data_IF_420282444292
#
_entry.id   IF_420282444292
#
_cell.length_a   1.000
_cell.length_b   1.000
_cell.length_c   1.000
_cell.angle_alpha   90.00
_cell.angle_beta   90.00
_cell.angle_gamma   90.00
#
_symmetry.space_group_name_H-M   'P 1'
#
loop_
_entity.id
_entity.type
_entity.pdbx_description
1 polymer ?
#
# COMPACT_ATOMS: atom_id res chain seq x y z
N UNK A 1 -18.29 -12.17 5.13
CA UNK A 1 -17.21 -11.89 5.64
C UNK A 1 -17.20 -9.91 5.37
N UNK A 2 -17.85 -9.44 3.88
CA UNK A 2 -17.93 -8.29 3.59
C UNK A 2 -19.16 -7.23 4.64
N UNK A 3 -20.02 -8.15 5.20
CA UNK A 3 -21.15 -7.62 5.95
C UNK A 3 -20.42 -7.02 7.40
N UNK A 4 -19.59 -7.85 7.98
CA UNK A 4 -18.56 -7.89 9.27
C UNK A 4 -17.41 -6.46 8.91
N UNK A 5 -17.10 -6.23 7.75
CA UNK A 5 -16.44 -4.82 7.79
C UNK A 5 -16.92 -3.93 7.60
N UNK A 6 -18.31 -4.14 6.96
CA UNK A 6 -19.37 -3.16 7.01
C UNK A 6 -19.29 -2.50 8.86
N UNK A 7 -19.90 -3.21 9.18
CA UNK A 7 -19.88 -3.12 10.71
C UNK A 7 -18.96 -2.50 11.25
N UNK A 8 -17.59 -3.09 11.03
CA UNK A 8 -16.53 -2.12 11.97
C UNK A 8 -16.33 -0.72 10.98
N UNK A 9 -16.52 -0.55 9.51
CA UNK A 9 -16.47 0.68 9.03
C UNK A 9 -17.83 1.71 9.79
N UNK A 10 -18.67 0.97 9.90
CA UNK A 10 -19.84 2.05 10.87
C UNK A 10 -19.53 2.29 12.27
N UNK A 11 -18.71 1.31 12.85
CA UNK A 11 -18.19 1.32 14.19
C UNK A 11 -17.28 2.59 14.64
N UNK A 12 -16.21 1.97 13.61
CA UNK A 12 -14.56 2.60 13.95
C UNK A 12 -14.10 3.39 12.54
N UNK A 13 -13.52 4.63 12.79
CA UNK A 13 -13.18 5.68 11.72
C UNK A 13 -11.86 4.49 10.87
N UNK A 14 -12.30 2.99 10.68
CA UNK A 14 -11.32 2.47 9.56
C UNK A 14 -10.65 3.40 8.47
N UNK A 15 -9.41 3.58 8.09
CA UNK A 15 -9.49 4.33 6.39
C UNK A 15 -8.65 3.34 5.59
N UNK A 16 -8.40 2.10 6.00
CA UNK A 16 -7.21 1.06 4.96
C UNK A 16 -7.82 -0.51 5.75
N UNK A 17 -8.18 -1.42 4.84
CA UNK A 17 -8.50 -2.86 5.49
C UNK A 17 -7.16 -3.38 4.72
N UNK A 18 -6.08 -4.66 4.95
CA UNK A 18 -5.19 -5.45 4.04
C UNK A 18 -5.52 -6.51 4.30
N UNK A 19 -5.75 -7.55 3.24
CA UNK A 19 -6.15 -8.64 2.68
C UNK A 19 -7.02 -9.12 3.84
N UNK A 20 -8.16 -8.19 3.25
CA UNK A 20 -9.56 -8.90 3.79
C UNK A 20 -9.88 -10.49 4.08
N UNK A 21 -9.70 -10.77 2.96
CA UNK A 21 -10.39 -12.40 2.59
C UNK A 21 -9.22 -13.25 2.07
N UNK A 22 -9.52 -14.22 1.52
CA UNK A 22 -8.35 -15.43 0.69
C UNK A 22 -7.52 -14.80 -0.53
N UNK A 23 -6.09 -14.65 -0.45
CA UNK A 23 -5.53 -14.66 -1.47
C UNK A 23 -5.99 -15.14 -2.59
N UNK A 24 -6.80 -15.92 -3.23
CA UNK A 24 -7.24 -17.10 -4.24
C UNK A 24 -8.78 -16.68 -3.93
N UNK A 25 -9.49 -15.91 -3.53
CA UNK A 25 -10.81 -15.88 -3.35
C UNK A 25 -10.60 -13.88 -4.10
N UNK A 26 -11.06 -14.38 -5.26
CA UNK A 26 -11.14 -13.22 -6.15
C UNK A 26 -12.40 -12.59 -6.80
N UNK A 27 -13.76 -13.77 -6.32
CA UNK A 27 -14.55 -13.41 -6.46
C UNK A 27 -15.15 -12.61 -5.44
N UNK A 28 -14.61 -12.94 -4.29
CA UNK A 28 -15.24 -12.56 -2.61
C UNK A 28 -14.14 -10.88 -2.42
N UNK A 29 -13.42 -10.54 -3.16
CA UNK A 29 -12.57 -9.89 -3.32
C UNK A 29 -12.93 -8.63 -3.75
N UNK A 30 -13.83 -8.92 -5.08
CA UNK A 30 -14.95 -7.94 -6.44
C UNK A 30 -15.45 -7.83 -5.79
N UNK A 31 -16.88 -8.97 -5.09
CA UNK A 31 -17.58 -8.38 -4.13
C UNK A 31 -17.15 -7.25 -3.11
N UNK A 32 -16.08 -7.30 -2.25
CA UNK A 32 -15.76 -6.75 -1.21
C UNK A 32 -15.39 -5.00 -1.88
N UNK A 33 -15.12 -5.64 -2.88
CA UNK A 33 -14.30 -3.59 -3.67
C UNK A 33 -15.52 -2.88 -3.78
N UNK A 34 -16.80 -3.85 -4.77
CA UNK A 34 -17.73 -3.14 -4.68
C UNK A 34 -18.59 -2.22 -4.21
N UNK A 35 -18.42 -3.20 -2.58
CA UNK A 35 -19.38 -2.98 -1.18
C UNK A 35 -18.59 -1.96 -0.83
N UNK A 36 -17.75 -1.80 -0.67
CA UNK A 36 -16.67 -1.13 0.64
C UNK A 36 -15.53 -0.09 -0.36
N UNK A 37 -15.15 -0.31 -1.51
CA UNK A 37 -14.05 0.15 -2.26
C UNK A 37 -14.12 2.00 -1.85
N UNK A 38 -15.11 2.64 -2.32
CA UNK A 38 -15.46 3.83 -1.91
C UNK A 38 -15.50 4.54 -0.42
N UNK A 39 -15.31 3.62 0.57
CA UNK A 39 -15.53 3.90 1.58
C UNK A 39 -14.30 3.68 1.98
N UNK A 40 -12.99 3.02 2.03
CA UNK A 40 -12.32 2.45 2.91
C UNK A 40 -10.76 1.83 1.59
N UNK A 41 -10.00 2.06 1.86
CA UNK A 41 -8.55 1.65 1.21
C UNK A 41 -8.40 0.24 0.89
N UNK A 42 -8.45 -0.57 0.23
CA UNK A 42 -8.59 -2.05 0.18
C UNK A 42 -7.18 -2.47 -0.02
N UNK A 43 -6.63 -3.30 0.58
CA UNK A 43 -4.65 -3.65 0.12
C UNK A 43 -4.80 -4.35 0.09
N UNK A 44 -4.31 -5.10 -1.32
CA UNK A 44 -4.00 -6.26 -1.76
C UNK A 44 -2.34 -6.47 -1.04
N UNK A 45 -2.25 -7.39 -0.49
CA UNK A 45 -0.72 -8.27 0.11
C UNK A 45 -0.22 -9.39 -0.25
N UNK A 46 -0.62 -10.36 0.11
CA UNK A 46 -1.29 -11.89 -0.26
C UNK A 46 -1.41 -12.18 -1.47
N UNK A 47 -3.01 -11.11 -1.90
CA UNK A 47 -3.33 -11.47 -3.03
C UNK A 47 -2.40 -10.85 -4.12
N UNK A 48 -1.73 -9.63 -4.60
CA UNK A 48 -1.00 -9.21 -5.31
C UNK A 48 0.88 -9.95 -5.35
N UNK A 49 0.87 -10.30 -4.08
CA UNK A 49 2.59 -10.42 -3.97
C UNK A 49 3.44 -9.49 -4.63
N UNK A 50 3.45 -8.33 -5.46
CA UNK A 50 4.23 -7.65 -5.57
C UNK A 50 4.30 -8.11 -7.15
N UNK A 51 3.34 -8.63 -7.52
CA UNK A 51 3.47 -9.37 -8.98
C UNK A 51 2.94 -8.53 -9.91
N UNK A 52 2.80 -8.11 -11.10
CA UNK A 52 2.39 -7.92 -11.90
C UNK A 52 1.35 -8.20 -12.73
N UNK A 53 1.44 -9.56 -13.20
CA UNK A 53 0.30 -10.49 -13.75
C UNK A 53 -0.82 -10.43 -12.83
N UNK A 54 -0.69 -10.31 -11.34
CA UNK A 54 -1.78 -10.59 -10.14
C UNK A 54 -2.45 -9.25 -10.32
N UNK A 55 -1.57 -8.05 -10.44
CA UNK A 55 -1.96 -6.46 -10.22
C UNK A 55 -3.05 -6.51 -11.47
N UNK A 56 -2.51 -6.93 -12.60
CA UNK A 56 -3.13 -6.53 -13.77
C UNK A 56 -4.90 -7.27 -13.73
N UNK A 57 -4.60 -8.31 -12.91
CA UNK A 57 -5.90 -9.11 -13.36
C UNK A 57 -6.95 -8.37 -12.28
N UNK A 58 -6.18 -8.28 -10.88
CA UNK A 58 -7.08 -7.35 -10.15
C UNK A 58 -7.39 -6.11 -10.47
N UNK A 59 -6.72 -5.08 -11.80
CA UNK A 59 -7.23 -3.88 -12.40
C UNK A 59 -8.34 -4.47 -13.35
N UNK A 60 -8.34 -5.12 -14.20
CA UNK A 60 -9.36 -6.18 -15.44
C UNK A 60 -10.55 -6.43 -14.34
N UNK A 61 -10.52 -7.26 -13.14
CA UNK A 61 -11.50 -7.60 -12.74
C UNK A 61 -12.08 -7.01 -10.83
N UNK A 62 -11.99 -5.39 -11.41
CA UNK A 62 -12.32 -4.21 -10.25
C UNK A 62 -11.92 -5.10 -8.43
N UNK A 63 -10.59 -5.42 -8.62
CA UNK A 63 -10.43 -5.91 -7.27
C UNK A 63 -9.29 -5.53 -6.36
N UNK A 64 -9.54 -4.89 -5.20
CA UNK A 64 -9.15 -4.25 -4.52
C UNK A 64 -8.87 -2.66 -4.82
N UNK A 65 -8.39 -1.64 -4.25
CA UNK A 65 -8.03 -0.34 -4.58
C UNK A 65 -6.43 0.43 -4.59
N UNK A 66 -6.20 -0.77 -3.75
CA UNK A 66 -4.05 -0.48 -3.33
C UNK A 66 -3.27 -1.91 -3.92
N UNK A 67 -2.23 -1.40 -3.68
CA UNK A 67 -1.53 -2.94 -3.61
C UNK A 67 -0.42 -2.52 -2.74
N UNK A 68 0.47 -3.44 -1.69
CA UNK A 68 1.33 -3.47 -0.56
C UNK A 68 2.53 -3.61 -1.38
N UNK A 69 3.47 -2.86 -1.56
CA UNK A 69 4.78 -3.22 -2.02
C UNK A 69 5.71 -3.93 -1.50
N UNK A 70 6.41 -4.54 -1.99
CA UNK A 70 7.41 -5.39 -0.58
C UNK A 70 8.48 -5.74 -1.87
N UNK A 71 9.66 -5.24 -1.76
CA UNK A 71 10.92 -4.86 -2.88
C UNK A 71 11.33 -6.80 -3.00
N UNK A 72 11.37 -7.44 -2.00
CA UNK A 72 11.85 -8.93 -1.98
C UNK A 72 10.57 -9.97 -2.49
N UNK A 73 9.46 -9.26 -2.57
CA UNK A 73 8.37 -10.33 -3.78
C UNK A 73 9.01 -10.55 -4.54
N UNK A 74 9.29 -9.68 -5.69
CA UNK A 74 9.24 -9.71 -6.87
C UNK A 74 10.71 -9.33 -7.33
N UNK A 75 11.87 -8.99 -6.41
CA UNK A 75 13.03 -9.36 -6.26
C UNK A 75 14.27 -8.32 -7.18
N UNK A 76 13.67 -7.58 -7.65
CA UNK A 76 14.54 -6.02 -8.31
C UNK A 76 13.48 -5.18 -8.17
N UNK A 77 14.67 -4.20 -8.48
CA UNK A 77 13.84 -2.87 -7.91
C UNK A 77 13.53 -2.47 -9.62
N UNK A 78 14.28 -2.90 -10.79
CA UNK A 78 13.26 -2.22 -11.98
C UNK A 78 11.70 -2.70 -11.41
N UNK A 79 12.06 -4.24 -11.78
CA UNK A 79 10.46 -4.82 -11.75
C UNK A 79 9.32 -4.05 -10.08
N UNK A 80 9.92 -3.64 -9.29
CA UNK A 80 9.15 -2.71 -7.86
C UNK A 80 8.43 -1.83 -8.85
N UNK A 81 9.88 -1.00 -9.53
CA UNK A 81 9.52 0.05 -10.29
C UNK A 81 8.03 -0.02 -11.17
N UNK A 82 7.67 -1.18 -11.85
CA UNK A 82 6.84 -1.16 -12.74
C UNK A 82 6.02 -1.97 -12.15
N UNK A 83 5.65 -2.14 -11.09
CA UNK A 83 4.55 -2.54 -10.48
C UNK A 83 4.18 -1.22 -9.68
N UNK A 84 4.92 -0.32 -9.19
CA UNK A 84 4.57 1.19 -8.87
C UNK A 84 3.93 1.93 -9.84
N UNK A 85 4.43 1.55 -10.95
CA UNK A 85 3.43 2.55 -12.28
C UNK A 85 2.53 2.37 -13.08
N UNK A 86 2.46 1.07 -12.48
CA UNK A 86 1.59 0.15 -13.49
C UNK A 86 0.04 0.67 -12.28
N UNK A 87 0.28 0.20 -11.02
CA UNK A 87 -0.72 0.36 -10.15
C UNK A 87 -1.11 2.13 -10.39
N UNK A 88 -0.09 3.15 -10.18
CA UNK A 88 -0.36 4.41 -10.18
C UNK A 88 -0.93 4.94 -11.73
N UNK A 89 -0.75 4.23 -12.86
CA UNK A 89 -1.57 4.88 -13.85
C UNK A 89 -2.65 3.93 -14.23
N UNK A 90 -2.94 3.44 -13.25
CA UNK A 90 -4.29 3.10 -13.05
C UNK A 90 -5.29 3.69 -11.34
N UNK A 91 -4.68 4.51 -10.81
CA UNK A 91 -5.01 5.17 -9.75
C UNK A 91 -5.18 4.10 -8.51
N UNK A 92 -4.73 3.03 -8.43
CA UNK A 92 -4.54 2.39 -7.28
C UNK A 92 -3.49 3.04 -6.29
N UNK A 93 -4.11 2.73 -4.78
CA UNK A 93 -3.14 3.29 -4.08
C UNK A 93 -1.87 2.13 -4.09
N UNK A 94 -0.64 2.47 -3.38
CA UNK A 94 0.86 2.27 -3.36
C UNK A 94 1.21 2.29 -1.82
N UNK A 95 1.24 1.42 -1.54
CA UNK A 95 1.94 1.74 -0.41
C UNK A 95 2.94 0.09 0.20
N UNK A 96 4.38 1.51 0.23
CA UNK A 96 5.57 0.43 0.18
C UNK A 96 5.48 0.05 2.06
N UNK A 97 6.20 -1.41 1.69
CA UNK A 97 6.23 -2.35 2.99
C UNK A 97 7.20 -3.06 2.98
N UNK A 98 7.93 -3.17 4.16
CA UNK A 98 8.79 -3.69 5.04
C UNK A 98 8.37 -5.51 5.25
N UNK A 99 9.22 -5.94 5.38
CA UNK A 99 9.13 -7.92 6.04
C UNK A 99 9.13 -7.74 7.91
N UNK A 100 8.34 -8.95 8.07
CA UNK A 100 8.22 -9.14 9.31
C UNK A 100 10.01 -9.13 10.25
N UNK A 101 10.49 -10.08 9.38
CA UNK A 101 11.97 -9.96 9.65
C UNK A 101 12.89 -8.51 8.54
N UNK A 102 13.44 -7.58 9.55
CA UNK A 102 14.04 -6.51 9.20
C UNK A 102 15.38 -6.52 9.33
N UNK A 103 16.02 -5.46 8.55
CA UNK A 103 17.43 -5.18 8.99
C UNK A 103 17.69 -3.83 8.79
N UNK A 104 18.80 -2.46 9.02
CA UNK A 104 19.13 -1.68 9.82
C UNK A 104 18.89 -1.14 7.78
N UNK A 105 18.92 -1.51 6.56
CA UNK A 105 18.54 -0.85 5.73
C UNK A 105 17.64 0.14 5.62
N UNK A 106 17.63 1.07 5.08
CA UNK A 106 16.66 1.72 5.07
C UNK A 106 15.79 2.60 3.51
N UNK A 107 16.06 1.73 2.04
CA UNK A 107 16.11 1.68 1.19
C UNK A 107 14.30 2.01 0.49
N UNK A 108 13.35 1.25 1.51
CA UNK A 108 12.38 1.21 1.43
C UNK A 108 11.50 2.95 1.40
N UNK A 109 12.38 3.38 2.73
CA UNK A 109 12.17 4.76 2.83
C UNK A 109 12.58 6.10 1.51
N UNK A 110 13.50 5.88 1.17
CA UNK A 110 14.11 6.65 -0.14
C UNK A 110 12.88 5.87 -1.13
N UNK A 111 12.74 4.82 -1.50
CA UNK A 111 11.30 4.65 -2.55
C UNK A 111 10.41 5.24 -2.56
N UNK A 112 9.97 4.98 -1.13
CA UNK A 112 8.55 5.53 -0.97
C UNK A 112 8.42 6.89 -1.55
N UNK A 113 9.34 8.00 -1.16
CA UNK A 113 9.45 9.33 -1.66
C UNK A 113 9.61 9.20 -3.54
N UNK A 114 10.86 8.39 -3.78
CA UNK A 114 11.31 8.57 -4.89
C UNK A 114 10.09 8.41 -6.17
N UNK A 115 9.31 7.08 -6.10
CA UNK A 115 8.22 6.66 -6.37
C UNK A 115 7.18 7.87 -6.21
N UNK A 116 6.69 8.66 -5.19
CA UNK A 116 5.62 9.52 -4.40
C UNK A 116 4.39 8.40 -4.39
N UNK A 117 4.85 7.38 -3.49
CA UNK A 117 3.50 6.42 -3.16
C UNK A 117 2.59 6.82 -2.38
N UNK A 118 3.12 7.90 -1.40
CA UNK A 118 2.33 8.72 -0.34
C UNK A 118 2.13 8.07 0.83
N UNK A 119 2.27 6.83 0.56
CA UNK A 119 2.19 5.85 1.90
C UNK A 119 3.33 4.53 2.07
N UNK A 120 3.15 4.77 3.26
CA UNK A 120 4.49 3.34 3.98
C UNK A 120 3.92 2.70 4.97
N UNK A 121 4.22 1.37 4.99
CA UNK A 121 3.92 0.22 6.10
C UNK A 121 5.33 0.15 6.66
N UNK A 122 5.94 0.46 7.41
CA UNK A 122 7.27 -0.04 8.14
C UNK A 122 6.89 -0.58 9.35
N UNK A 123 6.44 -0.26 9.89
CA UNK A 123 6.59 -0.47 11.98
C UNK A 123 5.98 -0.21 12.33
N UNK A 124 5.77 -0.39 13.93
CA UNK A 124 5.96 0.69 14.87
C UNK A 124 6.66 1.51 15.15
N UNK A 125 7.11 2.61 15.61
CA UNK A 125 8.10 3.26 16.05
C UNK A 125 8.88 2.99 17.32
N UNK A 126 9.16 1.37 17.16
CA UNK A 126 10.00 0.79 17.99
C UNK A 126 10.98 -0.31 17.38
N UNK A 127 12.22 -0.75 18.00
CA UNK A 127 13.05 -1.68 17.40
C UNK A 127 13.77 -0.81 16.63
N UNK A 128 14.92 -1.10 16.39
CA UNK A 128 15.33 -0.62 15.65
C UNK A 128 15.62 -0.60 14.33
N UNK A 129 15.60 -1.40 13.80
CA UNK A 129 15.44 -1.96 12.23
C UNK A 129 14.34 -1.35 11.68
N UNK A 130 13.31 -0.69 12.53
CA UNK A 130 11.67 -0.16 12.33
C UNK A 130 12.43 1.51 12.13
N UNK A 131 13.19 2.25 13.38
CA UNK A 131 12.99 3.03 13.45
C UNK A 131 14.12 4.06 12.53
N UNK A 132 15.01 2.94 12.29
CA UNK A 132 15.94 3.87 11.04
C UNK A 132 14.90 4.07 9.60
N UNK A 133 14.26 3.83 9.13
CA UNK A 133 13.59 4.09 8.09
C UNK A 133 12.37 5.62 8.10
N UNK A 134 11.84 5.41 9.64
CA UNK A 134 11.71 6.66 9.96
C UNK A 134 12.68 7.89 10.19
N UNK A 135 13.33 7.80 10.78
CA UNK A 135 14.73 8.33 11.06
C UNK A 135 15.45 9.16 9.53
N UNK A 136 15.23 7.86 8.33
CA UNK A 136 15.37 8.39 6.88
C UNK A 136 14.48 9.08 6.80
N UNK A 137 13.16 9.26 6.62
CA UNK A 137 12.43 9.87 5.88
C UNK A 137 12.28 11.15 6.31
N UNK A 138 12.61 11.49 8.07
CA UNK A 138 12.95 12.42 8.75
C UNK A 138 14.19 13.42 7.94
N UNK A 139 15.32 13.00 8.00
CA UNK A 139 16.37 13.16 6.98
C UNK A 139 15.98 13.70 5.23
N UNK A 140 15.40 13.09 4.89
CA UNK A 140 14.61 13.21 3.14
C UNK A 140 13.39 14.41 3.08
N UNK A 141 13.01 14.32 4.54
CA UNK A 141 12.01 15.61 4.70
C UNK A 141 12.97 16.84 4.65
N UNK A 142 13.72 16.85 5.61
CA UNK A 142 14.75 17.98 5.99
C UNK A 142 15.82 18.42 4.84
N UNK A 143 16.02 17.63 4.03
CA UNK A 143 17.13 17.72 2.31
C UNK A 143 16.37 18.28 1.79
N UNK A 144 14.66 18.11 1.66
CA UNK A 144 14.07 18.82 0.43
C UNK A 144 13.46 19.96 1.15
N UNK A 145 13.35 20.27 2.63
CA UNK A 145 12.70 21.49 3.10
C UNK A 145 11.82 22.22 2.35
N UNK A 146 11.63 23.17 1.97
CA UNK A 146 10.12 23.89 1.27
C UNK A 146 9.97 23.19 0.36
N UNK A 147 10.56 22.12 -0.51
CA UNK A 147 10.23 21.20 -1.54
C UNK A 147 8.97 20.29 -1.04
N UNK A 148 9.44 19.45 0.27
CA UNK A 148 9.15 18.58 0.68
C UNK A 148 6.90 18.48 0.98
N UNK A 149 6.54 17.73 0.34
CA UNK A 149 4.86 17.49 0.56
C UNK A 149 4.67 16.33 1.20
N UNK A 150 3.71 16.43 2.35
CA UNK A 150 3.23 15.46 3.26
C UNK A 150 1.48 15.80 2.96
N UNK A 151 1.36 14.51 2.22
CA UNK A 151 -0.01 14.45 1.18
C UNK A 151 -1.12 13.60 2.38
N UNK A 152 -1.04 13.71 4.13
CA UNK A 152 -2.07 13.26 4.96
C UNK A 152 -2.70 12.39 4.57
N UNK A 153 -4.00 13.09 5.11
CA UNK A 153 -5.01 12.44 4.65
C UNK A 153 -5.63 12.24 2.76
N UNK A 154 -5.19 12.70 1.69
CA UNK A 154 -5.07 13.09 0.38
C UNK A 154 -4.59 12.24 -0.19
N UNK A 155 -3.14 11.56 0.56
CA UNK A 155 -2.87 9.89 0.21
C UNK A 155 -3.81 8.71 0.50
N UNK A 156 -4.77 8.61 1.12
CA UNK A 156 -6.24 7.50 1.44
C UNK A 156 -6.84 7.76 0.13
N UNK A 157 -6.74 7.74 -0.89
CA UNK A 157 -7.73 7.87 -2.20
C UNK A 157 -8.59 6.85 -2.50
N UNK A 158 -9.72 6.45 -2.62
CA UNK A 158 -11.25 6.09 -2.27
C UNK A 158 -11.54 5.87 -3.42
N UNK A 159 -12.07 4.87 -4.18
CA UNK A 159 -12.40 4.68 -5.34
C UNK A 159 -14.07 5.37 -5.66
N UNK A 160 -13.26 6.28 -6.86
CA UNK A 160 -14.62 7.51 -7.14
C UNK A 160 -14.20 8.73 -6.70
N UNK A 161 -13.15 9.19 -5.78
CA UNK A 161 -12.67 10.55 -5.66
C UNK A 161 -11.33 10.85 -6.26
#
# INVERSE_FOLDING_TARGET
MVAFYRGLLDAFPIVSIEDGLAEDDWGGWAELTAELGARVLLVGDDLFVTNPERLERGLREKVATAILVKVNQIGTLTETLDVVDLARRHAYGVMVSHRSGETEDVTIADLAVATGAGQIKTGAPARGERTAKYNRLLRIEEDLGDTARYAGRDAIRRAGG
#
